data_IF_323931205729
#
_entry.id   IF_323931205729
#
_cell.length_a   1.000
_cell.length_b   1.000
_cell.length_c   1.000
_cell.angle_alpha   90.00
_cell.angle_beta   90.00
_cell.angle_gamma   90.00
#
_symmetry.space_group_name_H-M   'P 1'
#
loop_
_entity.id
_entity.type
_entity.pdbx_description
1 polymer ?
#
# COMPACT_ATOMS: atom_id res chain seq x y z
N UNK A 1 3.51 37.16 10.62
CA UNK A 1 2.36 36.37 10.48
C UNK A 1 3.02 35.00 9.73
N UNK A 2 3.36 33.86 11.37
CA UNK A 2 3.59 32.55 10.82
C UNK A 2 2.82 32.12 12.29
N UNK A 3 1.38 31.61 11.98
CA UNK A 3 0.82 31.33 13.28
C UNK A 3 -0.40 30.56 13.43
N UNK A 4 -1.34 31.07 12.11
CA UNK A 4 -2.92 30.62 11.96
C UNK A 4 -2.70 28.95 11.32
N UNK A 5 -1.45 28.78 10.33
CA UNK A 5 -1.56 27.60 9.47
C UNK A 5 -1.48 26.02 10.76
N UNK A 6 -0.53 26.45 11.89
CA UNK A 6 -0.29 25.04 12.41
C UNK A 6 -1.76 25.23 13.67
N UNK A 7 -2.39 25.70 13.76
CA UNK A 7 -3.54 25.59 14.86
C UNK A 7 -4.55 24.08 14.28
N UNK A 8 -4.66 23.51 13.01
CA UNK A 8 -5.37 23.13 12.92
C UNK A 8 -5.16 21.53 11.76
N UNK A 9 -3.34 21.31 12.71
CA UNK A 9 -3.16 20.10 11.94
C UNK A 9 -2.93 19.12 13.70
N UNK A 10 -3.76 17.98 13.21
CA UNK A 10 -3.80 16.84 14.34
C UNK A 10 -2.10 15.92 14.14
N UNK A 11 -1.95 15.16 15.51
CA UNK A 11 -0.89 14.08 14.86
C UNK A 11 -1.41 12.92 14.77
N UNK A 12 -0.80 12.31 13.65
CA UNK A 12 -1.03 10.63 13.02
C UNK A 12 0.10 9.66 12.96
N UNK A 13 -0.39 8.62 13.68
CA UNK A 13 0.49 7.53 13.83
C UNK A 13 0.76 6.94 12.07
N UNK A 14 1.98 7.33 11.69
CA UNK A 14 2.26 6.60 10.49
C UNK A 14 3.20 5.51 10.43
N UNK A 15 2.84 4.43 9.67
CA UNK A 15 3.50 3.50 9.00
C UNK A 15 3.98 2.87 7.25
N UNK A 16 5.33 2.96 7.61
CA UNK A 16 5.86 2.34 6.32
C UNK A 16 6.09 1.09 6.25
N UNK A 17 5.11 -0.28 6.12
CA UNK A 17 5.00 -1.57 6.48
C UNK A 17 5.81 -2.18 4.93
N UNK A 18 6.50 -2.89 5.30
CA UNK A 18 7.40 -3.43 4.07
C UNK A 18 7.48 -4.81 4.49
N UNK A 19 6.50 -5.24 5.03
CA UNK A 19 6.66 -7.48 5.35
C UNK A 19 7.05 -7.84 6.91
N UNK A 20 8.68 -8.10 6.34
CA UNK A 20 9.38 -8.69 7.62
C UNK A 20 10.12 -7.36 8.35
N UNK A 21 9.38 -6.13 8.71
CA UNK A 21 9.51 -4.66 9.35
C UNK A 21 8.57 -4.08 8.99
N UNK A 22 9.05 -2.89 9.85
CA UNK A 22 7.88 -1.65 9.92
C UNK A 22 8.52 0.16 10.28
N UNK A 23 8.61 0.90 9.66
CA UNK A 23 8.77 2.19 9.89
C UNK A 23 7.72 3.24 10.67
N UNK A 24 8.05 3.36 11.82
CA UNK A 24 6.78 4.68 12.37
C UNK A 24 7.23 5.92 12.53
N UNK A 25 6.43 6.60 12.38
CA UNK A 25 6.46 8.49 12.71
C UNK A 25 5.15 8.62 12.99
N UNK A 26 5.29 9.81 14.00
CA UNK A 26 4.28 10.97 14.49
C UNK A 26 4.46 11.97 13.38
N UNK A 27 3.51 12.06 12.58
CA UNK A 27 3.14 13.08 11.67
C UNK A 27 2.52 14.22 11.78
N UNK A 28 2.42 15.44 12.02
CA UNK A 28 1.49 16.43 11.79
C UNK A 28 0.79 16.97 10.91
N UNK A 29 -0.23 16.85 10.63
CA UNK A 29 -1.23 17.12 9.25
C UNK A 29 -2.38 17.82 9.25
N UNK A 30 -3.41 18.00 8.43
CA UNK A 30 -4.58 18.55 8.68
C UNK A 30 -5.97 16.99 8.27
N UNK A 31 -5.52 16.22 8.09
CA UNK A 31 -6.09 15.12 7.66
C UNK A 31 -5.12 13.69 7.86
N UNK A 32 -5.55 12.27 7.81
CA UNK A 32 -4.76 10.83 7.51
C UNK A 32 -4.78 11.09 5.87
N UNK A 33 -5.86 11.53 5.26
CA UNK A 33 -5.91 11.58 3.57
C UNK A 33 -4.26 12.36 3.25
N UNK A 34 -4.24 13.42 3.89
CA UNK A 34 -3.43 14.76 3.55
C UNK A 34 -1.83 13.69 3.39
N UNK A 35 -1.59 12.65 4.70
CA UNK A 35 -0.71 12.27 4.97
C UNK A 35 -0.06 11.04 3.72
N UNK A 36 -1.15 10.73 3.38
CA UNK A 36 -1.12 9.47 2.84
C UNK A 36 -0.96 10.26 0.88
N UNK A 37 -1.46 11.44 0.26
CA UNK A 37 -1.22 12.32 -0.76
C UNK A 37 -0.37 12.99 -0.58
N UNK A 38 0.88 13.24 0.50
CA UNK A 38 2.24 13.36 0.57
C UNK A 38 3.31 12.54 0.76
N UNK A 39 3.09 11.11 1.35
CA UNK A 39 3.72 9.81 1.32
C UNK A 39 3.65 8.98 0.62
N UNK A 40 4.22 8.33 -0.36
CA UNK A 40 4.01 7.01 -0.67
C UNK A 40 3.94 5.77 0.32
N UNK A 41 3.26 4.59 -0.19
CA UNK A 41 3.38 3.52 0.62
C UNK A 41 3.32 3.52 2.08
N UNK A 42 2.90 4.86 2.43
CA UNK A 42 2.32 4.88 4.25
C UNK A 42 0.78 4.68 4.71
N UNK A 43 0.77 3.96 5.42
CA UNK A 43 -0.30 3.64 5.99
C UNK A 43 -0.15 5.00 7.31
N UNK A 44 -1.54 5.69 7.82
CA UNK A 44 -2.10 5.93 8.59
C UNK A 44 -2.87 5.32 9.86
N UNK A 45 -2.27 4.89 10.75
CA UNK A 45 -2.80 3.92 12.09
C UNK A 45 -3.97 4.23 12.46
N UNK A 46 -4.59 3.91 12.90
CA UNK A 46 -6.21 4.81 13.47
C UNK A 46 -6.77 3.69 14.37
N UNK A 47 -6.13 2.58 14.91
CA UNK A 47 -6.66 1.54 16.30
C UNK A 47 -5.77 2.54 16.94
N UNK A 48 -6.66 2.66 17.88
CA UNK A 48 -6.71 3.23 19.07
C UNK A 48 -5.60 2.17 20.47
N UNK A 49 -5.74 1.34 20.63
CA UNK A 49 -4.99 0.70 21.12
C UNK A 49 -3.51 0.46 20.65
N UNK A 50 -3.51 0.23 19.36
CA UNK A 50 -1.88 0.67 18.61
C UNK A 50 -1.44 1.63 18.90
N UNK A 51 -2.21 2.78 18.93
CA UNK A 51 -2.28 4.48 18.86
C UNK A 51 -1.40 4.91 20.49
N UNK A 52 -1.81 4.50 21.10
CA UNK A 52 -1.95 4.38 22.38
C UNK A 52 -0.34 3.70 23.27
N UNK A 53 -0.11 2.23 22.16
CA UNK A 53 0.56 1.75 22.69
C UNK A 53 2.15 2.64 22.15
N UNK A 54 1.93 3.56 21.65
CA UNK A 54 2.72 4.21 20.47
C UNK A 54 3.30 5.84 21.52
N UNK A 55 2.07 6.25 22.30
CA UNK A 55 2.27 7.39 22.50
C UNK A 55 3.32 7.66 23.90
N UNK A 56 3.63 6.28 24.19
CA UNK A 56 4.81 6.55 25.17
C UNK A 56 6.44 6.24 24.60
N UNK A 57 6.37 6.02 23.44
CA UNK A 57 7.69 5.25 22.35
C UNK A 57 8.05 6.85 22.37
N UNK A 58 9.20 7.04 22.15
CA UNK A 58 10.29 7.96 21.30
C UNK A 58 10.28 7.96 19.56
N UNK A 59 9.70 8.05 19.44
CA UNK A 59 9.29 8.15 17.85
C UNK A 59 9.69 9.49 17.44
N UNK A 60 10.40 9.38 16.06
CA UNK A 60 10.47 10.70 15.43
C UNK A 60 9.32 11.26 15.16
N UNK A 61 8.86 12.77 15.58
CA UNK A 61 7.92 13.45 14.81
C UNK A 61 8.40 14.45 13.62
N UNK A 62 7.45 14.35 12.69
CA UNK A 62 7.53 15.46 11.46
C UNK A 62 6.46 16.36 11.25
N UNK A 63 6.48 17.56 10.72
CA UNK A 63 5.05 18.60 10.57
C UNK A 63 5.22 18.17 9.29
N UNK A 64 3.99 17.77 8.26
CA UNK A 64 3.91 17.81 6.89
C UNK A 64 4.70 18.81 6.01
N UNK A 65 4.75 20.20 6.43
CA UNK A 65 4.89 20.93 5.55
C UNK A 65 6.29 21.45 5.68
N UNK A 66 6.93 20.59 6.76
CA UNK A 66 8.12 20.73 6.59
C UNK A 66 9.49 20.56 5.77
N UNK A 67 10.16 21.42 5.87
CA UNK A 67 11.38 21.88 4.56
C UNK A 67 12.28 19.90 4.67
N UNK A 68 12.13 19.41 5.53
CA UNK A 68 13.24 18.48 5.49
C UNK A 68 12.52 17.28 6.61
N UNK A 69 12.20 16.06 5.78
CA UNK A 69 11.48 15.17 6.52
C UNK A 69 12.66 13.92 7.19
N UNK A 70 12.38 13.34 8.70
CA UNK A 70 13.53 12.11 8.86
C UNK A 70 13.98 11.33 7.71
N UNK A 71 14.92 10.18 8.27
CA UNK A 71 15.82 9.66 6.91
C UNK A 71 14.00 8.48 6.49
N UNK A 72 13.74 7.38 5.78
CA UNK A 72 12.75 6.94 5.21
C UNK A 72 11.63 7.56 4.65
N UNK A 73 11.58 8.71 5.53
CA UNK A 73 9.90 9.25 4.89
C UNK A 73 10.67 10.13 4.29
N UNK A 74 11.52 10.96 4.00
CA UNK A 74 12.07 11.80 3.05
C UNK A 74 11.80 11.18 1.51
N UNK A 75 12.30 9.74 1.41
CA UNK A 75 12.12 9.27 0.13
C UNK A 75 10.26 8.93 -0.50
N UNK A 76 10.12 8.24 0.65
CA UNK A 76 8.34 8.16 0.63
C UNK A 76 7.86 9.97 -0.15
N UNK A 77 8.25 11.05 0.31
CA UNK A 77 7.57 12.03 -0.02
C UNK A 77 8.23 12.54 -1.26
N UNK A 78 9.38 12.24 -1.72
CA UNK A 78 9.96 12.21 -3.25
C UNK A 78 9.47 11.51 -4.23
N UNK A 79 9.03 9.83 -3.87
CA UNK A 79 8.26 9.28 -5.00
C UNK A 79 7.13 9.72 -4.59
N UNK A 80 6.13 10.44 -3.88
CA UNK A 80 4.69 11.00 -4.39
C UNK A 80 4.58 11.85 -4.97
N UNK A 81 5.89 12.66 -4.35
CA UNK A 81 5.66 14.12 -5.61
C UNK A 81 6.10 13.76 -6.90
N UNK A 82 6.83 12.78 -7.19
CA UNK A 82 6.58 12.19 -8.62
C UNK A 82 5.85 11.98 -9.18
N UNK A 83 4.41 11.26 -8.26
CA UNK A 83 3.27 11.00 -9.01
C UNK A 83 2.20 11.91 -9.04
N UNK A 84 2.05 13.14 -8.15
CA UNK A 84 1.45 13.73 -7.89
C UNK A 84 0.61 14.44 -8.86
N UNK A 85 1.59 14.86 -10.05
CA UNK A 85 1.47 15.71 -11.29
C UNK A 85 1.06 14.42 -12.54
N UNK A 86 0.77 13.09 -12.46
CA UNK A 86 0.73 12.36 -13.64
C UNK A 86 -0.95 12.04 -13.99
N UNK A 87 -1.54 11.81 -14.82
CA UNK A 87 -2.70 11.24 -15.20
C UNK A 87 -3.00 10.37 -14.40
N UNK A 88 -3.82 9.63 -13.67
CA UNK A 88 -4.91 8.45 -13.08
C UNK A 88 -3.65 8.47 -11.26
N UNK A 89 -3.11 9.84 -10.89
CA UNK A 89 -3.05 9.85 -9.63
C UNK A 89 -4.08 9.83 -8.88
N UNK A 90 -3.85 8.82 -7.62
CA UNK A 90 -5.05 9.28 -6.64
C UNK A 90 -6.35 7.89 -7.38
N UNK A 91 -6.75 7.45 -8.54
CA UNK A 91 -7.39 7.54 -9.16
C UNK A 91 -8.45 6.18 -8.55
N UNK A 92 -7.78 5.17 -7.98
CA UNK A 92 -7.99 4.01 -7.32
C UNK A 92 -7.73 3.94 -5.67
N UNK A 93 -7.38 5.47 -5.18
CA UNK A 93 -7.07 5.62 -3.44
C UNK A 93 -8.72 5.14 -3.06
N UNK A 94 -9.74 5.72 -2.95
CA UNK A 94 -10.73 5.44 -2.33
C UNK A 94 -11.85 4.36 -2.99
N UNK A 95 -11.08 3.85 -3.52
CA UNK A 95 -11.77 1.84 -3.93
C UNK A 95 -12.26 1.25 -2.82
N UNK A 96 -13.00 0.50 -2.10
CA UNK A 96 -12.74 -0.40 -1.81
C UNK A 96 -11.84 -1.74 -1.99
N UNK A 97 -11.88 -2.44 -3.32
CA UNK A 97 -11.74 -3.47 -3.55
C UNK A 97 -11.02 -3.17 -5.40
N UNK A 98 -10.21 -3.29 -5.69
CA UNK A 98 -9.54 -3.00 -6.69
C UNK A 98 -8.65 -4.89 -7.08
N UNK A 99 -9.28 -4.86 -8.85
CA UNK A 99 -8.62 -6.01 -9.47
C UNK A 99 -7.22 -5.67 -10.01
N UNK A 100 -6.20 -6.23 -9.97
CA UNK A 100 -4.87 -5.68 -10.55
C UNK A 100 -4.07 -6.93 -11.49
N UNK A 101 -3.62 -6.62 -12.41
CA UNK A 101 -2.73 -7.55 -13.18
C UNK A 101 -1.23 -7.31 -13.26
N UNK A 102 -0.51 -7.87 -12.65
CA UNK A 102 1.07 -7.35 -13.18
C UNK A 102 1.72 -8.14 -13.23
N UNK A 103 2.88 -7.83 -14.19
CA UNK A 103 3.86 -9.58 -14.46
C UNK A 103 5.03 -8.80 -13.97
N UNK A 104 5.80 -9.58 -12.94
CA UNK A 104 7.14 -10.29 -12.86
C UNK A 104 7.70 -10.60 -13.33
N UNK A 105 9.78 -10.62 -13.43
CA UNK A 105 10.28 -11.71 -13.94
C UNK A 105 10.75 -12.36 -13.13
N UNK A 106 10.31 -13.47 -12.32
CA UNK A 106 10.88 -14.61 -11.44
C UNK A 106 12.16 -15.21 -11.45
N UNK A 107 12.76 -16.00 -11.30
CA UNK A 107 13.78 -17.12 -11.65
C UNK A 107 12.80 -18.29 -12.37
N UNK A 108 12.30 -18.82 -12.54
CA UNK A 108 11.50 -19.63 -13.21
C UNK A 108 10.83 -19.39 -14.36
N UNK A 109 11.26 -17.77 -14.69
CA UNK A 109 10.54 -16.91 -16.22
C UNK A 109 9.43 -16.06 -15.61
N UNK A 110 9.11 -15.39 -16.27
CA UNK A 110 8.10 -14.37 -15.95
C UNK A 110 6.36 -15.21 -15.81
N UNK A 111 5.94 -14.45 -14.45
CA UNK A 111 4.95 -14.81 -14.09
C UNK A 111 3.58 -13.42 -14.05
N UNK A 112 2.74 -13.86 -14.63
CA UNK A 112 1.57 -12.59 -14.88
C UNK A 112 0.85 -12.64 -12.88
N UNK A 113 0.70 -12.14 -12.18
CA UNK A 113 -0.01 -12.18 -10.99
C UNK A 113 -1.55 -11.08 -11.01
N UNK A 114 -2.55 -12.10 -10.70
CA UNK A 114 -3.87 -11.07 -10.73
C UNK A 114 -3.91 -11.29 -9.22
N UNK A 115 -4.52 -10.06 -9.05
CA UNK A 115 -4.75 -9.64 -7.37
C UNK A 115 -6.19 -9.26 -7.15
N UNK A 116 -6.61 -9.47 -5.96
CA UNK A 116 -8.01 -8.88 -5.46
C UNK A 116 -7.12 -7.74 -4.65
N UNK A 117 -6.95 -6.08 -4.56
CA UNK A 117 -6.43 -5.30 -3.78
C UNK A 117 -7.29 -5.11 -2.42
N UNK A 118 -7.31 -4.98 -0.88
CA UNK A 118 -7.83 -4.15 -0.27
C UNK A 118 -7.51 -2.60 -0.28
N UNK A 119 -8.50 -1.45 0.08
CA UNK A 119 -8.70 -0.36 0.13
C UNK A 119 -6.86 -0.17 1.06
N UNK A 120 -6.34 -0.53 1.51
CA UNK A 120 -5.43 -0.18 2.31
C UNK A 120 -3.91 -1.10 1.42
N UNK A 121 -3.77 -1.19 0.17
CA UNK A 121 -2.82 -1.97 -0.81
C UNK A 121 -2.84 -3.33 -0.49
N UNK A 122 -3.15 -4.22 0.57
CA UNK A 122 -2.84 -5.72 1.30
C UNK A 122 -3.38 -6.69 0.07
N UNK A 123 -3.39 -7.70 0.33
CA UNK A 123 -3.70 -8.76 -0.95
C UNK A 123 -5.10 -9.55 -0.41
N UNK A 124 -6.33 -9.47 -0.65
CA UNK A 124 -7.24 -10.51 -0.28
C UNK A 124 -7.32 -11.66 -0.81
N UNK A 125 -6.81 -11.72 -2.17
CA UNK A 125 -7.05 -13.01 -2.99
C UNK A 125 -5.94 -12.82 -4.11
N UNK A 126 -4.67 -13.94 -4.51
CA UNK A 126 -4.04 -13.89 -5.93
C UNK A 126 -4.26 -15.23 -6.47
N UNK A 127 -3.87 -15.37 -8.05
CA UNK A 127 -3.80 -15.99 -8.83
C UNK A 127 -2.51 -16.01 -9.41
N UNK A 128 -1.82 -16.68 -9.47
CA UNK A 128 -0.33 -16.68 -10.03
C UNK A 128 -0.50 -17.35 -11.62
N UNK A 129 0.03 -16.90 -12.98
CA UNK A 129 -0.44 -17.16 -14.28
C UNK A 129 1.36 -17.51 -14.69
N UNK A 130 2.40 -18.42 -14.53
CA UNK A 130 3.19 -18.81 -15.10
C UNK A 130 2.80 -19.16 -16.36
N UNK A 131 3.93 -18.85 -17.10
CA UNK A 131 4.09 -19.44 -18.59
C UNK A 131 3.68 -20.70 -19.22
N UNK A 132 4.32 -21.40 -18.05
CA UNK A 132 3.85 -23.05 -17.86
C UNK A 132 2.84 -23.27 -17.84
N UNK A 133 1.76 -22.66 -17.71
CA UNK A 133 -0.02 -22.97 -17.90
C UNK A 133 -0.53 -23.08 -16.44
N UNK A 134 0.48 -23.36 -15.69
CA UNK A 134 -0.35 -24.12 -14.26
C UNK A 134 -0.40 -22.78 -12.87
N UNK A 135 -1.62 -22.33 -13.38
CA UNK A 135 -2.44 -21.35 -12.58
C UNK A 135 -2.76 -21.71 -11.06
N UNK A 136 -1.96 -21.20 -10.31
CA UNK A 136 -1.94 -21.07 -8.80
C UNK A 136 -2.70 -19.91 -7.90
N UNK A 137 -3.47 -20.59 -6.87
CA UNK A 137 -4.38 -19.49 -6.24
C UNK A 137 -3.98 -19.56 -4.70
N UNK A 138 -4.08 -18.19 -3.81
CA UNK A 138 -3.16 -17.95 -2.46
C UNK A 138 -4.10 -17.08 -2.22
N UNK A 139 -4.37 -17.30 -0.64
CA UNK A 139 -5.18 -16.15 0.02
C UNK A 139 -4.34 -15.93 1.54
N UNK A 140 -4.64 -14.99 2.57
CA UNK A 140 -4.09 -15.10 3.19
C UNK A 140 -3.87 -15.86 4.28
N UNK A 141 -4.52 -17.16 3.91
CA UNK A 141 -3.81 -18.36 5.05
C UNK A 141 -2.70 -18.60 4.84
N UNK A 142 -2.37 -18.29 3.65
CA UNK A 142 -1.28 -19.10 2.79
C UNK A 142 0.37 -17.84 2.58
N UNK A 143 -0.40 -16.54 3.37
CA UNK A 143 0.98 -15.83 3.23
C UNK A 143 1.20 -15.62 4.57
N UNK A 144 2.85 -15.74 4.86
CA UNK A 144 3.29 -15.52 6.17
C UNK A 144 3.15 -14.10 6.20
N UNK A 145 3.27 -13.08 5.53
CA UNK A 145 3.28 -11.48 6.04
C UNK A 145 2.23 -11.30 4.46
N UNK A 146 1.51 -10.06 4.95
CA UNK A 146 0.25 -9.66 3.60
C UNK A 146 0.93 -7.98 3.83
N UNK A 147 2.00 -7.40 3.89
CA UNK A 147 1.90 -6.16 3.48
C UNK A 147 1.55 -5.46 2.49
N UNK A 148 1.06 -4.21 2.84
CA UNK A 148 0.87 -3.09 1.16
C UNK A 148 1.70 -3.66 0.44
N UNK A 149 1.07 -4.07 -0.83
CA UNK A 149 1.96 -4.68 -1.89
C UNK A 149 1.62 -3.86 -3.02
N UNK A 150 0.63 -2.30 -3.27
CA UNK A 150 0.51 -1.84 -4.05
C UNK A 150 -0.11 -0.83 -3.46
N UNK A 151 0.50 0.60 -3.98
CA UNK A 151 -0.16 2.08 -3.39
C UNK A 151 -0.84 2.62 -4.49
N UNK A 152 -2.64 2.72 -3.58
CA UNK A 152 -3.23 3.18 -4.53
C UNK A 152 -3.68 4.32 -4.97
N UNK A 153 -2.57 5.11 -4.66
CA UNK A 153 -2.22 6.52 -4.75
C UNK A 153 -1.61 6.18 -6.35
N UNK A 154 -0.90 5.15 -6.61
CA UNK A 154 0.46 5.27 -7.68
C UNK A 154 -0.36 5.24 -9.21
N UNK A 155 -0.10 6.18 -9.91
CA UNK A 155 -0.86 5.80 -11.09
C UNK A 155 -0.73 5.07 -11.86
N UNK A 156 0.09 4.45 -11.87
CA UNK A 156 0.70 3.61 -13.23
C UNK A 156 -0.45 2.25 -12.36
N UNK A 157 -0.81 2.12 -11.77
CA UNK A 157 -2.04 0.89 -11.77
C UNK A 157 -3.22 1.26 -12.17
N UNK A 158 -3.67 2.56 -12.60
CA UNK A 158 -4.77 2.55 -14.09
C UNK A 158 -4.80 2.05 -15.06
N UNK A 159 -3.28 1.16 -15.43
CA UNK A 159 -3.42 0.83 -16.87
C UNK A 159 -2.87 -0.67 -16.45
N UNK A 160 -2.72 -1.21 -15.33
CA UNK A 160 -3.02 -2.30 -14.27
C UNK A 160 -4.22 -2.92 -14.35
N UNK A 161 -5.76 -2.45 -14.18
CA UNK A 161 -6.57 -2.72 -13.44
C UNK A 161 -7.11 -3.75 -14.67
N UNK A 162 -7.80 -4.45 -13.86
CA UNK A 162 -8.42 -5.83 -14.90
C UNK A 162 -10.22 -5.93 -14.07
N UNK A 163 -10.85 -6.12 -15.08
CA UNK A 163 -12.21 -6.67 -14.25
C UNK A 163 -12.18 -7.43 -13.27
N UNK A 164 -13.02 -7.67 -12.61
CA UNK A 164 -13.48 -8.61 -11.71
C UNK A 164 -14.12 -9.98 -12.19
N UNK A 165 -14.68 -9.68 -13.22
CA UNK A 165 -15.00 -11.43 -14.33
C UNK A 165 -13.92 -11.70 -14.52
N UNK A 166 -12.52 -10.96 -14.81
CA UNK A 166 -11.34 -11.83 -15.34
C UNK A 166 -11.04 -12.61 -14.30
N UNK A 167 -10.58 -11.79 -13.30
CA UNK A 167 -10.36 -11.98 -11.90
C UNK A 167 -10.66 -13.66 -11.13
N UNK A 168 -12.56 -13.26 -11.30
CA UNK A 168 -12.58 -14.32 -11.19
C UNK A 168 -12.59 -15.92 -11.76
N UNK A 169 -12.93 -15.86 -13.01
CA UNK A 169 -12.75 -16.58 -14.18
C UNK A 169 -11.36 -17.33 -13.77
N UNK A 170 -10.27 -16.92 -13.42
CA UNK A 170 -9.04 -17.38 -13.41
C UNK A 170 -8.88 -18.33 -11.72
N UNK A 171 -9.39 -16.96 -11.04
CA UNK A 171 -9.98 -17.94 -9.63
C UNK A 171 -10.18 -19.09 -9.43
N UNK A 172 -11.57 -19.36 -10.18
CA UNK A 172 -12.20 -20.76 -10.20
C UNK A 172 -11.05 -21.72 -10.83
N UNK A 173 -10.09 -21.18 -11.83
CA UNK A 173 -9.47 -22.19 -12.67
C UNK A 173 -8.61 -22.72 -11.93
N UNK A 174 -7.71 -21.61 -11.38
CA UNK A 174 -6.29 -21.78 -10.42
C UNK A 174 -6.84 -23.18 -9.61
N UNK A 175 -5.70 -23.90 -9.29
CA UNK A 175 -5.15 -24.69 -8.34
C UNK A 175 -4.98 -24.59 -7.23
N UNK A 176 -5.82 -24.59 -5.89
CA UNK A 176 -5.20 -24.19 -4.69
C UNK A 176 -3.72 -23.80 -4.30
N UNK A 177 -3.12 -23.52 -3.58
CA UNK A 177 -1.94 -23.48 -3.30
C UNK A 177 -1.47 -24.32 -1.63
N UNK A 178 -1.97 -25.81 -2.52
CA UNK A 178 -2.21 -26.86 -1.56
C UNK A 178 -0.52 -26.49 -0.44
N UNK A 179 -0.82 -25.99 0.91
CA UNK A 179 0.39 -26.64 1.68
C UNK A 179 0.70 -27.70 1.66
N UNK A 180 1.71 -28.05 1.11
CA UNK A 180 2.16 -29.61 1.19
C UNK A 180 2.91 -29.91 2.83
N UNK A 181 2.19 -31.09 3.54
CA UNK A 181 2.22 -31.76 4.96
C UNK A 181 3.78 -32.16 4.42
#
# INVERSE_FOLDING_TARGET
MVGEDVADKGRFLVLHDYGMGGSWWWVRARSAREVREVFAWVEVVADPETVAGFEAEELEEADIDAPRMPAGLNGLRAERDAQRGQEGFGALADRSIVYLRRRWEEDDGPVDYLMEVGSDGRRLRQVELPENGTALRSGPDDWPFNPPVVDLFDPVLVGQEISRSDFEEQWAHARSMDSGE
#
